data_IF_479803874029
#
_entry.id   IF_479803874029
#
_cell.length_a   1.000
_cell.length_b   1.000
_cell.length_c   1.000
_cell.angle_alpha   90.00
_cell.angle_beta   90.00
_cell.angle_gamma   90.00
#
_symmetry.space_group_name_H-M   'P 1'
#
loop_
_entity.id
_entity.type
_entity.pdbx_description
1 polymer ?
#
# COMPACT_ATOMS: atom_id res chain seq x y z
N UNK A 1 -9.46 1.67 6.18
CA UNK A 1 -10.21 1.17 4.98
C UNK A 1 -9.76 -0.51 4.83
N UNK A 2 -10.84 -1.39 4.35
CA UNK A 2 -10.78 -2.65 3.56
C UNK A 2 -10.59 -2.58 2.26
N UNK A 3 -8.94 -3.50 1.87
CA UNK A 3 -8.45 -3.39 0.67
C UNK A 3 -8.54 -4.39 0.30
N UNK A 4 -8.70 -4.82 -0.62
CA UNK A 4 -8.65 -6.48 -1.68
C UNK A 4 -7.30 -6.09 -1.99
N UNK A 5 -6.54 -7.53 -1.77
CA UNK A 5 -4.93 -8.04 -1.97
C UNK A 5 -5.45 -9.22 -2.98
N UNK A 6 -4.12 -9.40 -3.73
CA UNK A 6 -4.03 -10.66 -4.31
C UNK A 6 -2.59 -11.17 -3.75
N UNK A 7 -2.60 -12.30 -3.04
CA UNK A 7 -1.34 -13.28 -3.03
C UNK A 7 -0.74 -14.04 -4.31
N UNK A 8 0.53 -14.44 -3.98
CA UNK A 8 1.21 -15.08 -4.84
C UNK A 8 0.39 -16.23 -5.34
N UNK A 9 -0.35 -16.95 -4.40
CA UNK A 9 -1.08 -18.28 -4.81
C UNK A 9 -2.46 -17.65 -5.71
N UNK A 10 -2.56 -16.88 -6.65
CA UNK A 10 -3.48 -16.50 -6.85
C UNK A 10 -5.09 -16.96 -5.57
N UNK A 11 -4.80 -15.96 -4.75
CA UNK A 11 -5.91 -16.03 -3.70
C UNK A 11 -6.31 -14.51 -3.10
N UNK A 12 -7.31 -14.27 -3.18
CA UNK A 12 -7.71 -12.68 -3.07
C UNK A 12 -8.13 -12.34 -1.56
N UNK A 13 -7.89 -11.48 -0.55
CA UNK A 13 -8.58 -11.71 0.37
C UNK A 13 -8.89 -9.89 0.84
N UNK A 14 -9.70 -9.57 1.40
CA UNK A 14 -9.57 -8.00 1.74
C UNK A 14 -8.64 -8.19 3.08
N UNK A 15 -7.80 -6.86 3.55
CA UNK A 15 -7.19 -6.68 4.61
C UNK A 15 -7.41 -5.05 5.31
N UNK A 16 -7.02 -5.06 5.95
CA UNK A 16 -6.93 -3.48 6.52
C UNK A 16 -6.25 -2.81 5.70
N UNK A 17 -6.53 -1.43 5.50
CA UNK A 17 -5.19 -0.54 4.55
C UNK A 17 -4.11 -0.32 5.52
N UNK A 18 -4.06 -0.08 6.63
CA UNK A 18 -2.62 -0.22 7.51
C UNK A 18 -1.56 -1.50 7.27
N UNK A 19 -2.58 -2.30 6.99
CA UNK A 19 -1.54 -3.78 6.83
C UNK A 19 -1.02 -3.99 5.62
N UNK A 20 -1.15 -2.72 4.23
CA UNK A 20 -1.10 -2.92 3.13
C UNK A 20 0.27 -2.47 2.81
N UNK A 21 0.93 -1.50 3.71
CA UNK A 21 2.26 -1.35 3.20
C UNK A 21 3.14 -2.40 4.07
N UNK A 22 2.58 -3.20 5.16
CA UNK A 22 3.91 -4.04 5.43
C UNK A 22 3.18 -5.53 4.85
N UNK A 23 2.48 -5.89 4.07
CA UNK A 23 2.30 -7.01 2.92
C UNK A 23 3.18 -6.89 1.25
N UNK A 24 3.48 -5.43 1.80
CA UNK A 24 4.02 -5.15 0.24
C UNK A 24 5.84 -5.23 0.59
N UNK A 25 6.44 -4.74 1.85
CA UNK A 25 6.98 -4.62 1.99
C UNK A 25 7.89 -6.10 2.21
N UNK A 26 6.68 -7.12 3.16
CA UNK A 26 7.17 -8.51 3.35
C UNK A 26 7.04 -9.41 1.83
N UNK A 27 6.66 -8.91 0.39
CA UNK A 27 6.12 -9.31 -0.62
C UNK A 27 5.45 -10.51 -0.82
N UNK A 28 4.64 -10.33 -0.05
CA UNK A 28 3.55 -11.51 0.79
C UNK A 28 2.52 -10.81 -0.32
N UNK A 29 1.88 -10.17 -1.05
CA UNK A 29 1.20 -9.73 -1.94
C UNK A 29 1.42 -9.47 -3.50
N UNK A 30 1.46 -10.11 -4.57
CA UNK A 30 1.31 -9.70 -5.92
C UNK A 30 0.77 -8.56 -6.17
N UNK A 31 -0.44 -8.53 -5.56
CA UNK A 31 -1.13 -7.18 -6.60
C UNK A 31 -2.33 -6.07 -5.15
N UNK A 32 -3.11 -5.57 -5.69
CA UNK A 32 -4.40 -5.03 -4.82
C UNK A 32 -5.08 -4.01 -5.53
N UNK A 33 -6.10 -3.77 -5.10
CA UNK A 33 -7.12 -3.02 -5.66
C UNK A 33 -7.24 -1.61 -4.67
N UNK A 34 -7.33 -0.58 -6.09
CA UNK A 34 -7.76 1.05 -5.42
C UNK A 34 -8.62 1.25 -5.91
N UNK A 35 -9.34 2.36 -5.61
CA UNK A 35 -10.20 3.28 -6.62
C UNK A 35 -10.53 3.34 -7.92
N UNK A 36 -9.32 3.20 -8.60
CA UNK A 36 -8.72 3.69 -9.71
C UNK A 36 -8.05 2.35 -10.64
N UNK A 37 -8.31 1.11 -9.80
CA UNK A 37 -8.00 -0.19 -10.13
C UNK A 37 -7.49 -1.23 -9.75
N UNK A 38 -7.01 -1.91 -10.50
CA UNK A 38 -5.68 -3.10 -9.93
C UNK A 38 -4.18 -2.58 -10.39
N UNK A 39 -3.47 -2.69 -8.99
CA UNK A 39 -2.67 -2.29 -9.00
C UNK A 39 -0.92 -3.78 -8.89
N UNK A 40 -0.78 -4.15 -9.81
CA UNK A 40 0.60 -5.19 -9.60
C UNK A 40 1.83 -4.46 -8.77
N UNK A 41 2.29 -5.27 -8.18
CA UNK A 41 3.60 -5.11 -7.31
C UNK A 41 4.80 -5.25 -8.44
N UNK A 42 5.30 -4.49 -8.45
CA UNK A 42 6.72 -4.87 -9.46
C UNK A 42 6.42 -4.48 -11.08
N UNK A 43 5.17 -4.20 -11.17
CA UNK A 43 4.84 -3.65 -12.90
C UNK A 43 4.57 -2.19 -12.44
N UNK A 44 3.24 -2.17 -11.91
CA UNK A 44 2.48 -1.00 -11.36
C UNK A 44 3.26 -0.09 -10.58
N UNK A 45 3.37 1.47 -10.74
CA UNK A 45 3.91 1.77 -9.88
C UNK A 45 2.51 1.97 -8.07
N UNK A 46 3.46 1.03 -7.07
CA UNK A 46 2.76 1.20 -5.59
C UNK A 46 3.31 2.54 -5.53
N UNK A 47 2.30 3.11 -4.69
CA UNK A 47 2.78 4.63 -4.24
C UNK A 47 4.24 4.91 -3.05
N UNK A 48 5.10 5.68 -3.83
CA UNK A 48 6.27 6.53 -3.06
C UNK A 48 7.38 5.66 -3.11
N UNK A 49 8.24 5.15 -4.13
CA UNK A 49 9.13 5.24 -3.95
C UNK A 49 9.90 6.72 -4.61
N UNK A 50 9.65 7.71 -4.21
CA UNK A 50 10.19 8.80 -4.15
C UNK A 50 9.34 10.01 -4.15
N UNK A 51 9.03 10.69 -3.40
CA UNK A 51 8.39 12.31 -2.79
C UNK A 51 8.19 12.36 -1.37
N UNK A 52 8.73 13.39 -1.20
CA UNK A 52 8.23 14.24 0.07
C UNK A 52 7.10 14.44 0.10
N UNK A 53 6.39 13.66 0.71
CA UNK A 53 4.42 14.06 0.55
C UNK A 53 4.00 14.75 1.46
N UNK A 54 3.33 16.35 1.31
CA UNK A 54 3.43 17.23 1.72
C UNK A 54 1.48 17.17 2.10
N UNK A 55 0.83 15.98 2.44
CA UNK A 55 0.10 15.97 2.47
C UNK A 55 -0.63 16.05 3.92
N UNK A 56 -1.50 16.70 4.62
CA UNK A 56 -1.81 17.16 6.14
C UNK A 56 -2.40 16.13 6.86
N UNK A 57 -2.45 14.87 6.08
CA UNK A 57 -3.46 13.54 6.76
C UNK A 57 -1.88 12.29 7.59
N UNK A 58 -0.78 12.58 7.74
CA UNK A 58 0.02 12.08 8.64
C UNK A 58 0.51 12.93 9.87
N UNK A 59 -0.25 13.69 10.60
CA UNK A 59 -0.09 14.23 12.09
C UNK A 59 0.33 14.04 12.49
N UNK A 60 1.56 13.28 12.49
CA UNK A 60 2.33 13.64 14.00
C UNK A 60 3.81 14.57 13.20
N UNK A 61 3.57 15.89 13.97
CA UNK A 61 4.35 16.86 14.14
C UNK A 61 6.16 16.06 14.48
N UNK A 62 7.16 15.62 13.91
CA UNK A 62 8.34 16.02 14.88
C UNK A 62 8.95 16.78 14.98
N UNK A 63 8.60 17.06 16.31
CA UNK A 63 9.62 18.30 16.37
C UNK A 63 10.63 17.74 16.84
N UNK A 64 11.48 18.34 15.66
CA UNK A 64 12.99 18.66 16.05
C UNK A 64 13.10 19.76 16.92
N UNK A 65 14.81 19.38 17.80
CA UNK A 65 15.03 19.82 19.32
C UNK A 65 16.88 20.19 18.52
#
# INVERSE_FOLDING_TARGET
MLIRVVYDEFQSAKVHDYLLDSLIMQRKIVGFFRSDGYVRIGQDRVRGTGGSYVGHDRRRALKAA
#
